data_IF_428795396378
#
_entry.id   IF_428795396378
#
_cell.length_a   1.000
_cell.length_b   1.000
_cell.length_c   1.000
_cell.angle_alpha   90.00
_cell.angle_beta   90.00
_cell.angle_gamma   90.00
#
_symmetry.space_group_name_H-M   'P 1'
#
loop_
_entity.id
_entity.type
_entity.pdbx_description
1 polymer ?
#
# COMPACT_ATOMS: atom_id res chain seq x y z
N UNK A 1 28.05 27.22 -32.68
CA UNK A 1 28.40 25.70 -32.10
C UNK A 1 27.52 24.96 -32.13
N UNK A 2 27.60 24.22 -32.60
CA UNK A 2 25.72 22.82 -32.78
C UNK A 2 25.76 22.27 -31.68
N UNK A 3 24.50 21.93 -31.65
CA UNK A 3 23.82 20.96 -30.96
C UNK A 3 24.52 19.30 -31.00
N UNK A 4 25.40 19.04 -30.29
CA UNK A 4 25.35 17.34 -30.30
C UNK A 4 23.75 17.18 -29.63
N UNK A 5 23.37 16.72 -31.05
CA UNK A 5 22.19 15.44 -30.54
C UNK A 5 22.75 14.40 -29.97
N UNK A 6 22.45 14.02 -28.80
CA UNK A 6 22.74 13.10 -28.26
C UNK A 6 21.91 11.38 -29.09
N UNK A 7 22.74 10.90 -29.54
CA UNK A 7 22.42 9.72 -30.44
C UNK A 7 21.74 8.67 -28.95
N UNK A 8 20.58 7.96 -29.22
CA UNK A 8 19.93 7.06 -28.59
C UNK A 8 20.78 5.77 -28.91
N UNK A 9 20.71 4.81 -28.13
CA UNK A 9 21.83 3.63 -28.56
C UNK A 9 20.60 2.93 -29.54
N UNK A 10 21.69 2.63 -30.48
CA UNK A 10 21.29 1.69 -31.58
C UNK A 10 21.49 0.63 -31.25
N UNK A 11 20.65 -0.84 -31.66
CA UNK A 11 20.74 -1.89 -31.87
C UNK A 11 20.64 -2.79 -31.38
N UNK A 12 18.99 -3.36 -30.29
CA UNK A 12 18.74 -4.66 -30.20
C UNK A 12 17.02 -3.85 -29.68
N UNK A 13 16.25 -3.60 -30.29
CA UNK A 13 15.10 -2.89 -30.14
C UNK A 13 14.24 -4.02 -29.55
N UNK A 14 14.65 -4.44 -28.57
CA UNK A 14 13.43 -5.55 -27.94
C UNK A 14 12.61 -4.16 -26.99
N UNK A 15 11.67 -3.64 -27.06
CA UNK A 15 11.15 -3.15 -26.12
C UNK A 15 10.97 -4.00 -24.87
N UNK A 16 11.58 -3.45 -23.75
CA UNK A 16 11.68 -3.54 -22.43
C UNK A 16 9.80 -3.99 -21.96
N UNK A 17 9.62 -5.09 -21.92
CA UNK A 17 8.36 -5.54 -20.76
C UNK A 17 8.53 -5.17 -19.77
N UNK A 18 7.57 -3.44 -18.82
CA UNK A 18 7.54 -4.24 -17.81
C UNK A 18 5.82 -4.13 -17.38
N UNK A 19 5.99 -5.06 -16.16
CA UNK A 19 4.63 -5.35 -15.49
C UNK A 19 4.26 -4.69 -14.30
N UNK A 20 3.45 -3.94 -14.03
CA UNK A 20 3.13 -2.94 -12.66
C UNK A 20 2.24 -4.05 -12.11
N UNK A 21 2.30 -4.45 -10.94
CA UNK A 21 1.34 -5.13 -9.92
C UNK A 21 1.01 -4.13 -8.42
N UNK A 22 -0.34 -3.98 -8.80
CA UNK A 22 -0.69 -2.42 -7.92
C UNK A 22 -2.41 -2.83 -7.60
N UNK A 23 -2.95 -2.81 -6.41
CA UNK A 23 -4.19 -3.04 -6.05
C UNK A 23 -4.84 -2.47 -6.63
N UNK A 24 -6.13 -2.04 -7.35
CA UNK A 24 -7.29 -0.94 -7.58
C UNK A 24 -7.37 -0.86 -6.66
N UNK A 25 -8.12 -0.94 -5.78
CA UNK A 25 -8.55 -0.13 -4.46
C UNK A 25 -7.89 0.60 -3.73
N UNK A 26 -8.22 2.06 -4.10
CA UNK A 26 -7.72 2.98 -3.07
C UNK A 26 -6.67 3.94 -4.05
N UNK A 27 -6.24 3.75 -5.03
CA UNK A 27 -4.20 4.25 -5.38
C UNK A 27 -4.62 4.04 -7.13
N UNK A 28 -5.64 4.14 -7.78
CA UNK A 28 -5.44 3.91 -9.36
C UNK A 28 -4.72 5.22 -10.05
N UNK A 29 -4.93 6.65 -9.51
CA UNK A 29 -3.98 7.44 -10.40
C UNK A 29 -2.14 7.35 -10.38
N UNK A 30 -1.91 7.04 -9.03
CA UNK A 30 -0.59 6.76 -9.11
C UNK A 30 -0.14 5.29 -10.35
N UNK A 31 -0.80 4.32 -10.25
CA UNK A 31 0.08 3.50 -10.91
C UNK A 31 -0.62 3.67 -12.74
N UNK A 32 -1.81 4.30 -12.73
CA UNK A 32 -1.99 5.03 -14.15
C UNK A 32 -0.80 6.08 -14.31
N UNK A 33 -0.62 7.51 -13.61
CA UNK A 33 0.70 8.45 -14.20
C UNK A 33 1.53 7.26 -14.34
N UNK A 34 2.28 6.38 -13.36
CA UNK A 34 3.67 5.57 -13.31
C UNK A 34 3.34 4.84 -15.08
N UNK A 35 2.29 4.20 -15.19
CA UNK A 35 2.19 3.18 -16.35
C UNK A 35 1.97 4.57 -17.61
N UNK A 36 1.55 5.72 -17.69
CA UNK A 36 2.17 6.75 -18.73
C UNK A 36 3.40 7.46 -18.63
N UNK A 37 4.00 7.66 -17.55
CA UNK A 37 5.23 7.77 -17.86
C UNK A 37 6.69 6.73 -18.25
N UNK A 38 5.92 5.78 -18.29
CA UNK A 38 7.06 4.81 -18.32
C UNK A 38 6.45 4.36 -20.30
N UNK A 39 5.13 4.47 -20.46
CA UNK A 39 4.67 4.36 -21.88
C UNK A 39 5.72 5.60 -22.57
N UNK A 40 5.39 7.07 -22.13
CA UNK A 40 6.23 8.00 -22.71
C UNK A 40 7.74 7.90 -23.06
N UNK A 41 8.05 6.69 -22.69
CA UNK A 41 9.91 6.50 -22.45
C UNK A 41 9.70 5.33 -23.29
N UNK A 42 9.10 5.17 -23.78
CA UNK A 42 8.94 3.78 -24.97
C UNK A 42 8.82 2.70 -23.81
N UNK A 43 8.49 1.97 -23.03
CA UNK A 43 8.30 1.15 -22.35
C UNK A 43 6.61 0.20 -22.96
N UNK A 44 6.95 -1.00 -23.14
CA UNK A 44 5.46 -1.90 -22.76
C UNK A 44 5.28 -1.86 -21.51
N UNK A 45 3.59 -1.28 -20.77
CA UNK A 45 3.34 -1.94 -19.31
C UNK A 45 2.18 -2.60 -19.53
N UNK A 46 2.63 -3.78 -18.61
CA UNK A 46 1.11 -4.31 -18.44
C UNK A 46 1.12 -4.01 -17.09
N UNK A 47 -0.48 -3.99 -16.48
CA UNK A 47 -0.89 -3.65 -15.27
C UNK A 47 -1.57 -5.03 -14.74
N UNK A 48 -1.32 -5.42 -13.81
CA UNK A 48 -1.96 -6.24 -13.00
C UNK A 48 -2.72 -6.08 -11.70
N UNK A 49 -4.19 -6.37 -11.44
CA UNK A 49 -4.35 -6.12 -9.90
C UNK A 49 -4.41 -7.57 -8.97
N UNK A 50 -3.49 -7.80 -8.32
CA UNK A 50 -3.88 -8.98 -7.43
C UNK A 50 -4.44 -9.02 -6.36
N UNK A 51 -5.21 -8.00 -5.71
CA UNK A 51 -6.55 -7.87 -4.94
C UNK A 51 -7.87 -8.38 -5.86
N UNK A 52 -7.73 -8.37 -7.08
CA UNK A 52 -8.98 -8.96 -7.71
C UNK A 52 -8.60 -10.73 -8.05
N UNK A 53 -7.40 -10.92 -7.67
CA UNK A 53 -6.61 -12.45 -8.00
C UNK A 53 -6.22 -13.10 -6.66
N UNK A 54 -6.79 -13.17 -5.30
CA UNK A 54 -6.27 -13.30 -4.07
C UNK A 54 -6.04 -14.87 -3.96
N UNK A 55 -7.16 -15.03 -5.04
CA UNK A 55 -6.64 -16.76 -4.49
C UNK A 55 -6.32 -17.62 -5.81
N UNK A 56 -6.28 -16.49 -6.64
CA UNK A 56 -4.53 -17.07 -7.93
C UNK A 56 -4.00 -16.54 -8.02
N UNK A 57 -3.29 -15.73 -7.63
CA UNK A 57 -1.98 -15.26 -7.70
C UNK A 57 -0.76 -16.14 -7.81
N UNK A 58 -0.57 -17.30 -8.10
CA UNK A 58 0.01 -18.15 -8.29
C UNK A 58 0.81 -18.32 -9.54
N UNK A 59 -0.91 -18.27 -10.16
CA UNK A 59 -1.52 -18.44 -11.64
C UNK A 59 -0.97 -17.14 -12.22
N UNK A 60 -1.01 -16.21 -11.40
CA UNK A 60 -0.99 -14.63 -12.36
C UNK A 60 0.53 -14.66 -12.11
N UNK A 61 1.28 -14.54 -11.37
CA UNK A 61 2.69 -14.83 -11.38
C UNK A 61 3.08 -15.79 -12.27
N UNK A 62 3.24 -16.82 -12.45
CA UNK A 62 3.40 -18.14 -13.53
C UNK A 62 3.34 -17.29 -15.00
N UNK A 63 2.04 -16.60 -15.23
CA UNK A 63 2.32 -15.92 -16.60
C UNK A 63 2.71 -14.90 -16.68
N UNK A 64 3.31 -13.53 -15.05
CA UNK A 64 3.74 -12.22 -15.99
C UNK A 64 5.64 -13.28 -16.38
N UNK A 65 5.38 -12.52 -18.11
CA UNK A 65 6.60 -12.45 -18.34
C UNK A 65 7.23 -10.72 -19.03
N UNK A 66 8.23 -10.59 -18.17
CA UNK A 66 8.54 -9.22 -18.05
C UNK A 66 10.06 -8.94 -18.23
N UNK A 67 10.39 -7.71 -18.28
CA UNK A 67 12.06 -7.81 -17.91
C UNK A 67 11.93 -6.50 -16.65
N UNK A 68 10.78 -6.85 -16.16
CA UNK A 68 10.85 -5.94 -14.75
C UNK A 68 9.62 -5.86 -13.92
N UNK A 69 9.20 -6.25 -12.72
CA UNK A 69 8.53 -6.37 -12.34
C UNK A 69 7.86 -4.85 -11.10
N UNK A 70 7.30 -4.12 -10.90
CA UNK A 70 7.12 -3.11 -9.78
C UNK A 70 5.77 -3.45 -9.17
N UNK A 71 6.14 -3.73 -8.18
CA UNK A 71 5.05 -4.43 -7.28
C UNK A 71 5.00 -3.25 -6.26
N UNK A 72 3.36 -2.10 -6.32
CA UNK A 72 3.11 -1.17 -5.58
C UNK A 72 2.32 -1.68 -3.95
N UNK A 73 2.87 -1.57 -3.05
CA UNK A 73 3.01 -2.28 -1.31
C UNK A 73 3.28 -3.47 -0.88
N UNK A 74 2.71 -4.44 -2.11
CA UNK A 74 3.34 -5.34 -1.93
C UNK A 74 2.49 -6.41 -0.90
N UNK A 75 1.50 -5.91 -0.40
CA UNK A 75 0.33 -6.46 0.38
C UNK A 75 0.21 -7.71 0.42
N UNK A 76 0.40 -8.94 1.28
CA UNK A 76 -0.04 -10.40 1.02
C UNK A 76 0.34 -11.05 -0.32
N UNK A 77 1.43 -10.70 -0.89
CA UNK A 77 2.27 -11.65 -1.64
C UNK A 77 3.21 -12.52 -0.75
N UNK A 78 2.77 -13.37 -1.30
CA UNK A 78 3.95 -14.65 -0.71
C UNK A 78 5.71 -14.62 -1.63
N UNK A 79 6.61 -14.37 -0.34
CA UNK A 79 7.72 -14.14 -1.03
C UNK A 79 8.38 -14.97 -1.85
N UNK A 80 8.14 -16.22 -1.48
CA UNK A 80 8.30 -17.35 -2.49
C UNK A 80 7.26 -16.78 -4.12
N UNK A 81 6.65 -16.26 -3.90
CA UNK A 81 6.56 -15.94 -5.97
C UNK A 81 7.00 -15.09 -6.28
N UNK A 82 7.62 -14.02 -5.36
CA UNK A 82 8.35 -13.10 -5.95
C UNK A 82 9.76 -13.66 -6.16
N UNK A 83 10.09 -14.38 -5.50
CA UNK A 83 10.93 -15.27 -5.80
C UNK A 83 11.23 -16.16 -7.31
N UNK A 84 10.22 -16.54 -7.71
CA UNK A 84 9.75 -17.17 -8.61
C UNK A 84 9.70 -16.62 -9.97
N UNK A 85 10.05 -15.09 -10.05
CA UNK A 85 10.12 -14.66 -10.94
C UNK A 85 11.41 -14.19 -11.71
N UNK A 86 11.66 -14.30 -13.29
CA UNK A 86 13.12 -14.59 -13.50
C UNK A 86 13.09 -12.98 -14.65
N UNK A 87 12.81 -12.15 -13.58
CA UNK A 87 13.13 -10.84 -13.60
C UNK A 87 13.60 -9.97 -12.75
N UNK A 88 14.66 -8.54 -12.88
CA UNK A 88 14.40 -7.61 -11.39
C UNK A 88 13.19 -7.18 -10.66
N UNK A 89 12.62 -7.38 -9.95
CA UNK A 89 11.99 -7.07 -8.96
C UNK A 89 12.09 -6.09 -8.14
N UNK A 90 10.85 -4.99 -8.13
CA UNK A 90 10.84 -3.64 -7.05
C UNK A 90 9.87 -3.89 -6.17
N UNK A 91 10.10 -3.60 -5.32
CA UNK A 91 8.84 -3.00 -4.40
C UNK A 91 9.04 -1.65 -4.44
N UNK A 92 7.90 -0.97 -4.47
CA UNK A 92 7.41 0.51 -4.61
C UNK A 92 6.56 0.84 -3.46
N UNK A 93 7.06 1.32 -2.45
CA UNK A 93 6.88 1.78 -1.36
C UNK A 93 6.92 3.21 -0.47
N UNK A 94 5.86 3.74 -0.16
CA UNK A 94 5.80 5.11 0.60
C UNK A 94 4.91 5.12 1.91
N UNK A 95 4.47 3.87 2.54
CA UNK A 95 3.43 4.29 3.91
C UNK A 95 4.79 4.56 5.04
N UNK A 96 4.22 5.30 5.91
CA UNK A 96 5.15 5.76 7.52
C UNK A 96 5.61 4.35 8.07
N UNK A 97 5.89 3.78 8.31
CA UNK A 97 6.89 2.57 9.02
C UNK A 97 7.74 3.06 10.07
N UNK A 98 8.26 4.33 10.64
CA UNK A 98 8.92 4.28 11.60
C UNK A 98 8.38 5.15 12.87
N UNK A 99 7.07 5.27 12.94
CA UNK A 99 6.19 5.17 14.11
C UNK A 99 6.50 4.16 15.14
N UNK A 100 5.69 4.74 16.36
CA UNK A 100 5.19 3.04 17.24
C UNK A 100 3.66 3.12 17.10
N UNK A 101 2.98 3.96 16.47
CA UNK A 101 1.59 4.30 16.25
C UNK A 101 1.22 2.63 15.69
N UNK A 102 0.16 2.59 15.62
CA UNK A 102 -1.11 1.29 15.36
C UNK A 102 -0.48 0.75 14.17
N UNK A 103 -1.02 2.36 13.31
CA UNK A 103 -0.79 2.35 11.66
C UNK A 103 1.28 2.11 11.36
N UNK A 104 1.71 2.61 11.99
CA UNK A 104 3.22 2.05 11.66
C UNK A 104 3.62 0.82 11.92
N UNK A 105 3.15 0.44 12.67
CA UNK A 105 3.41 -0.77 12.90
C UNK A 105 2.55 -2.16 11.97
N UNK A 106 1.63 -1.92 11.75
CA UNK A 106 0.76 -2.34 10.65
C UNK A 106 1.89 -2.91 9.64
N UNK A 107 2.07 -1.52 8.99
CA UNK A 107 2.56 -1.56 7.78
C UNK A 107 3.72 -2.17 7.56
N UNK A 108 4.72 -1.78 9.01
CA UNK A 108 6.06 -2.59 8.99
C UNK A 108 5.93 -4.15 9.09
N UNK A 109 4.84 -4.72 10.00
CA UNK A 109 4.92 -6.24 9.88
C UNK A 109 3.88 -6.54 8.11
N UNK A 110 3.61 -5.72 7.27
CA UNK A 110 3.73 -6.32 5.93
C UNK A 110 5.43 -6.27 5.36
N UNK A 111 5.86 -5.17 5.70
CA UNK A 111 7.26 -5.31 4.65
C UNK A 111 8.25 -6.56 5.38
N UNK A 112 7.83 -6.68 6.29
CA UNK A 112 8.44 -7.95 7.43
C UNK A 112 8.30 -9.13 6.62
N UNK A 113 7.48 -9.31 6.61
CA UNK A 113 6.94 -10.87 5.45
C UNK A 113 7.31 -11.02 4.22
N UNK A 114 7.78 -9.93 3.25
CA UNK A 114 8.10 -9.69 2.19
C UNK A 114 9.11 -9.09 1.97
N UNK A 115 9.48 -7.59 1.90
CA UNK A 115 10.18 -6.23 1.66
C UNK A 115 11.59 -7.42 0.98
N UNK A 116 12.44 -8.28 1.96
CA UNK A 116 13.37 -8.75 1.83
C UNK A 116 13.81 -9.53 0.59
N UNK A 117 12.23 -10.32 -0.18
CA UNK A 117 12.19 -11.25 -1.46
C UNK A 117 12.60 -10.35 -2.51
N UNK A 118 12.32 -9.14 -2.66
CA UNK A 118 12.31 -8.00 -4.14
C UNK A 118 14.25 -7.86 -3.99
N UNK A 119 13.91 -7.45 -5.49
CA UNK A 119 15.74 -7.67 -5.77
C UNK A 119 15.64 -6.08 -5.27
N UNK A 120 14.87 -5.13 -5.15
CA UNK A 120 15.00 -3.73 -5.05
C UNK A 120 14.05 -3.48 -4.06
N UNK A 121 14.03 -2.34 -3.47
CA UNK A 121 13.20 -1.78 -2.57
C UNK A 121 13.51 -0.40 -2.48
N UNK A 122 12.31 0.18 -3.38
CA UNK A 122 12.47 1.76 -3.41
C UNK A 122 11.20 2.71 -2.95
N UNK A 123 12.35 3.29 -1.72
CA UNK A 123 11.30 4.58 -0.52
C UNK A 123 10.97 5.30 -1.77
N UNK A 124 9.47 5.41 -1.10
CA UNK A 124 9.17 7.37 -1.35
C UNK A 124 9.31 7.74 -0.17
N UNK A 125 9.95 8.57 -0.57
CA UNK A 125 10.30 9.46 0.48
C UNK A 125 12.43 10.17 0.49
N UNK A 126 12.22 10.91 1.40
CA UNK A 126 13.65 11.75 1.64
C UNK A 126 14.75 10.72 2.04
N UNK A 127 15.93 10.60 1.59
CA UNK A 127 17.46 9.84 1.37
C UNK A 127 17.93 9.53 3.10
N UNK A 128 17.03 10.55 3.92
CA UNK A 128 17.26 10.94 5.44
C UNK A 128 16.23 9.97 6.00
N UNK A 129 15.24 9.21 5.60
CA UNK A 129 14.64 8.52 6.41
C UNK A 129 14.55 7.67 7.48
N UNK A 130 14.58 7.83 8.31
CA UNK A 130 14.56 6.01 9.44
C UNK A 130 13.81 5.18 8.84
N UNK A 131 12.85 4.86 7.23
CA UNK A 131 12.38 4.30 7.04
C UNK A 131 13.58 3.31 6.40
N UNK A 132 14.53 4.13 5.41
CA UNK A 132 16.14 3.46 5.17
C UNK A 132 17.00 2.69 5.96
N UNK A 133 17.02 2.72 6.94
CA UNK A 133 17.04 2.08 8.10
C UNK A 133 16.56 1.60 7.94
N UNK A 134 15.90 1.25 8.64
CA UNK A 134 14.23 -0.11 9.16
C UNK A 134 14.25 -1.13 7.72
N UNK A 135 14.37 -1.01 6.23
CA UNK A 135 14.26 -1.41 5.42
C UNK A 135 15.49 -2.24 5.38
N UNK A 136 16.84 -1.59 5.66
CA UNK A 136 18.27 -2.21 5.40
C UNK A 136 18.36 -3.26 6.48
N UNK A 137 17.86 -3.31 7.84
CA UNK A 137 17.62 -4.10 8.74
C UNK A 137 16.57 -5.15 8.99
N UNK A 138 15.31 -5.00 7.69
CA UNK A 138 14.94 -6.16 7.50
C UNK A 138 15.50 -6.70 6.42
N UNK A 139 16.71 -6.85 5.93
CA UNK A 139 17.48 -7.51 5.38
C UNK A 139 17.23 -7.07 3.70
N UNK A 140 16.62 -6.42 3.46
CA UNK A 140 16.54 -5.24 1.87
C UNK A 140 18.17 -5.69 1.57
N UNK A 141 18.36 -6.11 0.33
CA UNK A 141 19.87 -5.76 -0.11
C UNK A 141 19.67 -4.50 -1.01
N UNK A 142 19.05 -4.09 -1.66
CA UNK A 142 19.18 -2.68 -2.15
C UNK A 142 17.90 -1.45 -2.27
N UNK A 143 18.26 -1.00 -0.72
CA UNK A 143 17.15 0.03 -0.59
C UNK A 143 17.67 1.19 -1.45
N UNK A 144 16.92 1.67 -2.44
CA UNK A 144 17.18 3.15 -2.82
C UNK A 144 15.78 3.78 -2.56
N UNK A 145 15.84 5.15 -3.19
CA UNK A 145 14.86 6.32 -2.65
C UNK A 145 14.70 7.04 -4.26
N UNK A 146 13.45 7.32 -4.08
CA UNK A 146 12.98 7.90 -4.89
C UNK A 146 11.93 9.81 -4.25
N UNK A 147 12.41 10.89 -4.40
CA UNK A 147 11.34 11.81 -3.69
C UNK A 147 10.25 11.44 -4.31
N UNK A 148 8.89 12.10 -3.54
CA UNK A 148 7.42 11.88 -4.21
C UNK A 148 7.43 12.70 -4.86
N UNK A 149 7.73 12.47 -6.24
CA UNK A 149 7.50 13.59 -7.63
C UNK A 149 5.96 12.68 -8.65
N UNK A 150 4.95 13.83 -8.24
CA UNK A 150 3.74 13.27 -8.51
C UNK A 150 2.88 14.05 -9.72
N UNK A 151 3.56 15.11 -10.00
CA UNK A 151 3.04 15.33 -11.26
C UNK A 151 2.74 15.20 -12.36
N UNK A 152 1.67 14.47 -12.87
CA UNK A 152 1.36 14.08 -14.31
C UNK A 152 0.79 14.92 -14.70
N UNK A 153 1.16 15.62 -16.01
CA UNK A 153 0.76 16.71 -16.75
C UNK A 153 -0.62 16.06 -17.48
N UNK A 154 -0.79 14.93 -17.54
CA UNK A 154 -1.87 14.47 -18.11
C UNK A 154 -3.34 14.82 -17.50
N UNK A 155 -2.78 14.65 -16.30
CA UNK A 155 -4.12 14.28 -15.26
C UNK A 155 -4.27 15.82 -14.34
N UNK A 156 -3.12 16.51 -14.26
CA UNK A 156 -3.73 17.49 -12.82
C UNK A 156 -2.90 18.80 -14.20
N UNK A 157 -4.16 19.79 -14.43
CA UNK A 157 -4.17 21.00 -15.35
C UNK A 157 -4.66 22.23 -14.46
N UNK A 158 -4.25 23.09 -14.90
CA UNK A 158 -4.97 24.54 -14.96
C UNK A 158 -6.03 24.45 -16.06
N UNK A 159 -7.39 24.67 -15.68
CA UNK A 159 -9.05 24.46 -15.89
C UNK A 159 -9.54 26.31 -16.27
N UNK A 160 -8.83 27.29 -15.50
CA UNK A 160 -9.36 28.22 -16.01
C UNK A 160 -10.83 28.15 -15.50
N UNK A 161 -11.51 28.12 -14.32
CA UNK A 161 -13.03 27.73 -13.82
C UNK A 161 -12.86 29.13 -13.01
N UNK A 162 -14.12 29.63 -13.03
CA UNK A 162 -14.67 31.06 -12.38
C UNK A 162 -14.78 29.76 -10.94
N UNK A 163 -14.16 31.08 -9.73
CA UNK A 163 -13.70 30.34 -8.21
C UNK A 163 -15.29 30.27 -7.79
N UNK A 164 -15.91 29.19 -7.32
CA UNK A 164 -17.32 29.42 -6.61
C UNK A 164 -17.42 29.14 -4.88
N UNK A 165 -15.98 28.24 -4.94
CA UNK A 165 -16.29 27.48 -3.37
C UNK A 165 -14.72 28.84 -2.80
N UNK A 166 -15.21 29.52 -1.69
CA UNK A 166 -14.38 30.27 -0.67
C UNK A 166 -13.20 29.37 -0.15
N UNK A 167 -13.61 28.83 0.54
CA UNK A 167 -12.69 27.24 1.15
C UNK A 167 -13.24 25.98 1.04
N UNK A 168 -12.29 25.29 0.40
CA UNK A 168 -12.13 23.70 0.69
C UNK A 168 -11.45 23.01 1.07
N UNK A 169 -11.91 21.39 1.43
CA UNK A 169 -11.20 21.02 1.92
C UNK A 169 -11.40 19.26 1.27
N UNK A 170 -10.76 18.94 0.63
CA UNK A 170 -10.60 17.13 -0.02
C UNK A 170 -10.26 16.08 0.90
N UNK A 171 -10.48 15.27 1.88
CA UNK A 171 -10.14 14.35 2.22
C UNK A 171 -10.65 13.13 3.34
N UNK A 172 -10.57 12.68 3.52
CA UNK A 172 -11.33 11.94 4.92
C UNK A 172 -11.17 12.56 6.23
N UNK A 173 -12.13 12.27 6.82
CA UNK A 173 -13.01 13.47 8.05
C UNK A 173 -12.16 12.11 9.09
N UNK A 174 -11.53 12.63 10.11
CA UNK A 174 -10.78 12.38 11.50
C UNK A 174 -11.32 13.47 12.54
N UNK A 175 -11.10 12.95 13.88
CA UNK A 175 -11.84 13.63 14.90
C UNK A 175 -11.22 15.02 14.76
N UNK A 176 -9.74 15.07 14.68
CA UNK A 176 -8.61 16.58 14.49
C UNK A 176 -9.44 17.14 13.06
N UNK A 177 -9.51 16.54 12.34
CA UNK A 177 -10.22 17.43 10.98
C UNK A 177 -11.43 18.16 11.03
N UNK A 178 -12.37 17.36 11.69
CA UNK A 178 -13.31 17.10 12.29
C UNK A 178 -14.05 18.38 13.08
N UNK A 179 -12.95 18.50 14.06
CA UNK A 179 -12.92 20.02 15.23
C UNK A 179 -12.53 21.40 14.63
N UNK A 180 -11.28 21.31 13.49
CA UNK A 180 -11.23 22.31 13.13
C UNK A 180 -12.00 22.58 11.94
N UNK A 181 -12.27 22.32 10.95
CA UNK A 181 -13.12 22.27 10.04
C UNK A 181 -14.77 22.54 10.67
N UNK A 182 -15.39 22.15 11.74
CA UNK A 182 -16.58 22.59 12.51
C UNK A 182 -16.10 24.29 12.98
N UNK A 183 -15.09 23.94 13.61
CA UNK A 183 -14.58 25.52 13.77
C UNK A 183 -14.42 26.49 12.58
N UNK A 184 -13.99 26.28 11.48
CA UNK A 184 -14.04 27.27 10.99
C UNK A 184 -15.18 27.51 10.15
N UNK A 185 -16.13 26.60 10.01
CA UNK A 185 -17.70 26.64 9.04
C UNK A 185 -18.23 27.88 10.21
N UNK A 186 -18.07 27.93 10.89
CA UNK A 186 -18.97 29.02 11.84
C UNK A 186 -18.69 30.42 11.55
N UNK A 187 -17.27 30.46 11.13
CA UNK A 187 -17.07 32.17 10.20
C UNK A 187 -16.64 31.97 8.98
N UNK A 188 -16.68 30.96 7.76
CA UNK A 188 -16.26 30.86 6.54
C UNK A 188 -17.36 29.84 6.05
N UNK A 189 -17.22 30.11 4.72
CA UNK A 189 -18.18 29.02 3.95
C UNK A 189 -16.94 27.91 3.51
N UNK A 190 -16.98 26.87 4.15
CA UNK A 190 -15.92 25.75 3.95
C UNK A 190 -16.55 24.69 3.29
N UNK A 191 -16.43 23.92 2.06
CA UNK A 191 -16.85 23.57 1.22
C UNK A 191 -15.74 21.73 1.41
N UNK A 192 -16.72 20.97 2.29
CA UNK A 192 -15.65 19.33 2.62
C UNK A 192 -16.55 18.59 1.81
N UNK A 193 -15.39 17.63 1.25
CA UNK A 193 -15.52 16.25 0.28
C UNK A 193 -14.76 15.12 0.02
N UNK A 194 -15.42 14.07 0.16
CA UNK A 194 -13.92 12.97 -0.42
C UNK A 194 -14.14 12.39 -1.78
N UNK A 195 -13.32 12.88 -2.44
CA UNK A 195 -13.90 13.02 -3.95
C UNK A 195 -12.79 11.86 -4.61
N UNK A 196 -12.52 10.98 -5.16
CA UNK A 196 -12.17 9.44 -5.84
C UNK A 196 -11.35 10.00 -7.31
N UNK A 197 -12.63 10.31 -7.68
CA UNK A 197 -12.61 10.46 -9.23
C UNK A 197 -11.39 11.79 -9.68
N UNK A 198 -10.86 11.94 -10.25
CA UNK A 198 -9.68 12.84 -10.35
C UNK A 198 -9.97 13.50 -11.34
N UNK A 199 -10.81 13.68 -12.28
CA UNK A 199 -11.36 15.26 -13.22
C UNK A 199 -12.70 15.97 -12.16
N UNK A 200 -13.01 15.12 -11.61
CA UNK A 200 -14.01 16.02 -10.39
C UNK A 200 -13.08 16.97 -9.77
N UNK A 201 -11.94 15.92 -8.90
CA UNK A 201 -11.40 16.66 -7.85
C UNK A 201 -10.21 17.78 -8.51
N UNK A 202 -9.95 17.48 -9.64
CA UNK A 202 -9.13 18.86 -10.18
C UNK A 202 -10.09 19.84 -10.22
N UNK A 203 -11.32 19.84 -11.44
CA UNK A 203 -11.93 20.74 -11.46
C UNK A 203 -12.47 21.32 -10.15
N UNK A 204 -12.81 20.63 -8.77
CA UNK A 204 -13.22 21.08 -7.57
C UNK A 204 -11.49 22.35 -7.03
N UNK A 205 -10.56 21.66 -7.58
CA UNK A 205 -9.38 22.33 -6.81
C UNK A 205 -9.45 23.68 -7.80
N UNK A 206 -9.57 23.91 -9.03
CA UNK A 206 -9.60 24.90 -9.84
C UNK A 206 -11.22 25.91 -9.75
N UNK A 207 -11.81 25.32 -9.20
CA UNK A 207 -13.30 26.12 -8.17
C UNK A 207 -12.94 26.75 -7.59
N UNK A 208 -11.76 26.42 -6.51
CA UNK A 208 -11.49 26.78 -5.13
C UNK A 208 -10.52 28.08 -4.83
N UNK A 209 -10.79 29.12 -4.65
CA UNK A 209 -10.15 30.14 -3.94
C UNK A 209 -9.35 29.51 -2.94
N UNK A 210 -9.42 28.66 -1.71
CA UNK A 210 -8.45 28.61 -1.09
C UNK A 210 -8.67 26.46 -0.39
N UNK A 211 -7.42 26.40 -1.41
CA UNK A 211 -7.90 24.49 -0.67
C UNK A 211 -6.92 24.73 0.34
N UNK A 212 -7.52 24.09 1.14
CA UNK A 212 -7.25 23.87 2.54
C UNK A 212 -6.34 22.18 2.95
N UNK A 213 -5.17 22.16 3.48
CA UNK A 213 -4.78 20.91 4.20
C UNK A 213 -4.23 21.27 5.41
N UNK A 214 -5.00 19.79 5.91
CA UNK A 214 -4.57 19.54 7.32
C UNK A 214 -4.32 18.71 7.66
N UNK A 215 -3.05 18.12 8.30
CA UNK A 215 -2.30 16.84 8.51
C UNK A 215 -3.48 15.74 9.17
N UNK A 216 -3.28 14.47 8.79
CA UNK A 216 -4.09 13.43 9.25
C UNK A 216 -4.01 13.07 11.08
N UNK A 217 -2.84 13.25 11.51
CA UNK A 217 -2.76 13.11 12.82
C UNK A 217 -1.69 13.96 13.74
N UNK A 218 -2.07 14.20 14.78
CA UNK A 218 -1.74 14.96 15.83
C UNK A 218 0.45 15.12 15.89
N UNK A 219 1.01 14.10 15.35
CA UNK A 219 2.32 13.71 15.73
C UNK A 219 2.76 13.38 13.83
N UNK A 220 2.50 14.11 12.52
CA UNK A 220 3.08 13.66 11.58
C UNK A 220 4.35 13.92 11.44
N UNK A 221 5.17 12.36 12.24
CA UNK A 221 6.85 12.76 11.80
C UNK A 221 7.45 12.08 10.39
N UNK A 222 5.86 12.50 9.34
CA UNK A 222 6.46 12.05 8.33
C UNK A 222 7.30 13.26 7.55
N UNK A 223 8.78 12.97 7.00
CA UNK A 223 9.67 13.95 6.75
C UNK A 223 9.31 14.54 5.36
N UNK A 224 8.00 13.99 4.68
CA UNK A 224 7.49 14.38 3.52
C UNK A 224 5.87 15.27 3.37
N UNK A 225 6.04 15.79 2.42
CA UNK A 225 4.84 16.45 1.79
C UNK A 225 4.22 16.18 1.58
N UNK A 226 2.90 16.17 2.04
CA UNK A 226 1.73 15.01 1.83
C UNK A 226 1.21 15.07 0.05
N UNK A 227 0.93 14.16 -0.74
CA UNK A 227 0.12 13.67 -1.45
C UNK A 227 -0.37 14.82 -2.27
N UNK A 228 -1.65 15.41 -1.45
CA UNK A 228 -2.85 16.42 -1.86
C UNK A 228 -1.80 17.53 -2.33
N UNK A 229 -0.31 18.17 -1.74
CA UNK A 229 0.20 19.09 -2.13
C UNK A 229 0.55 19.34 -3.81
N UNK A 230 0.83 18.13 -4.24
CA UNK A 230 1.15 18.15 -5.69
C UNK A 230 -0.09 18.12 -6.23
N UNK A 231 -1.14 17.43 -6.02
CA UNK A 231 -2.34 17.60 -6.84
C UNK A 231 -2.72 19.01 -7.39
N UNK A 232 -2.89 19.82 -5.89
CA UNK A 232 -3.45 20.49 -5.79
C UNK A 232 -2.86 21.56 -6.42
N UNK A 233 -1.53 22.02 -6.03
CA UNK A 233 -0.34 22.92 -6.78
C UNK A 233 -0.68 22.67 -8.72
N UNK A 234 -0.24 21.32 -8.46
CA UNK A 234 -0.13 20.51 -10.53
C UNK A 234 -1.57 21.06 -10.95
N UNK A 235 -2.82 21.54 -10.06
CA UNK A 235 -3.93 21.72 -10.82
C UNK A 235 -3.93 23.50 -11.32
N UNK A 236 -3.26 24.30 -10.60
CA UNK A 236 -2.99 25.23 -11.00
C UNK A 236 -4.05 26.16 -9.72
N UNK A 237 -4.21 25.65 -8.31
CA UNK A 237 -4.51 25.97 -7.49
C UNK A 237 -3.73 26.71 -6.25
N UNK A 238 -4.76 27.47 -5.67
CA UNK A 238 -3.75 28.21 -4.42
C UNK A 238 -4.01 27.19 -3.21
N UNK A 239 -3.22 26.82 -2.57
CA UNK A 239 -3.10 26.13 -1.36
C UNK A 239 -2.76 26.56 0.41
N UNK A 240 -3.71 26.52 1.21
CA UNK A 240 -3.36 27.44 2.48
C UNK A 240 -3.17 26.07 3.29
N UNK A 241 -1.55 25.56 3.69
CA UNK A 241 -1.07 23.98 4.12
C UNK A 241 -0.72 24.29 5.32
N UNK A 242 -0.94 23.33 6.51
CA UNK A 242 -0.76 23.38 7.82
C UNK A 242 0.88 23.11 7.49
N UNK A 243 1.38 23.93 8.12
CA UNK A 243 3.22 24.22 8.31
C UNK A 243 4.12 22.74 8.99
N UNK A 244 4.62 22.44 8.09
CA UNK A 244 5.57 20.71 8.08
C UNK A 244 6.49 21.30 9.50
N UNK A 245 6.89 20.40 10.37
CA UNK A 245 7.93 20.54 11.17
C UNK A 245 9.13 20.51 10.32
N UNK A 246 9.66 20.31 9.19
CA UNK A 246 10.79 19.92 8.86
C UNK A 246 10.99 20.46 7.74
N UNK A 247 11.74 20.38 6.81
CA UNK A 247 12.39 20.87 5.48
C UNK A 247 11.53 20.93 4.15
N UNK A 248 10.94 21.57 3.22
CA UNK A 248 10.38 21.48 2.63
C UNK A 248 10.46 21.99 1.07
N UNK A 249 10.83 21.61 0.14
CA UNK A 249 11.51 22.26 -1.36
C UNK A 249 10.30 23.84 -1.57
N UNK A 250 9.04 23.77 -0.89
CA UNK A 250 8.37 24.86 -0.84
C UNK A 250 8.73 25.96 0.14
N UNK A 251 8.10 27.56 -0.86
CA UNK A 251 8.94 28.78 0.00
C UNK A 251 7.65 29.08 0.14
N UNK A 252 7.35 29.56 1.57
CA UNK A 252 6.00 30.39 2.05
C UNK A 252 5.57 31.76 1.27
N UNK A 253 4.16 31.73 1.16
CA UNK A 253 4.36 33.29 -0.14
C UNK A 253 4.81 33.12 -1.06
N UNK A 254 5.37 32.27 -1.55
CA UNK A 254 5.86 32.46 -3.15
C UNK A 254 5.37 30.47 -4.20
N UNK A 255 5.24 29.77 -3.57
CA UNK A 255 4.59 28.57 -3.76
C UNK A 255 2.96 27.68 -3.38
N UNK A 256 3.71 28.07 -1.94
CA UNK A 256 2.27 28.05 -1.39
C UNK A 256 2.30 28.99 -0.21
N UNK A 257 0.91 28.80 0.61
CA UNK A 257 1.14 29.83 2.26
C UNK A 257 1.22 28.81 3.30
N UNK A 258 1.44 29.04 4.31
CA UNK A 258 2.14 27.37 5.59
C UNK A 258 0.59 28.19 6.34
N UNK A 259 0.08 27.81 7.41
CA UNK A 259 -0.39 28.43 8.74
C UNK A 259 -0.38 27.53 9.65
N UNK A 260 0.27 28.15 10.98
CA UNK A 260 1.10 27.46 11.83
C UNK A 260 0.36 25.88 12.46
N UNK A 261 1.27 25.37 12.76
CA UNK A 261 0.91 23.75 13.20
C UNK A 261 -0.38 23.41 14.54
N UNK A 262 -1.56 23.38 14.52
CA UNK A 262 -2.50 23.41 15.32
C UNK A 262 -3.06 24.93 15.67
N UNK A 263 -2.90 26.13 15.18
CA UNK A 263 -3.19 27.51 15.66
C UNK A 263 -4.14 27.85 14.31
N UNK A 264 -5.29 27.63 14.78
CA UNK A 264 -6.95 27.46 14.38
C UNK A 264 -6.74 29.24 14.21
N UNK A 265 -6.26 30.18 15.01
CA UNK A 265 -6.68 31.37 14.98
C UNK A 265 -5.74 32.14 14.03
N UNK A 266 -4.35 31.36 13.62
CA UNK A 266 -3.60 31.93 12.40
C UNK A 266 -4.11 31.45 11.42
N UNK A 267 -4.89 30.14 11.21
CA UNK A 267 -5.90 29.72 9.88
C UNK A 267 -6.45 30.60 9.49
N UNK A 268 -7.53 30.91 10.61
CA UNK A 268 -8.38 32.03 10.34
C UNK A 268 -8.02 32.91 10.07
N UNK A 269 -7.24 33.76 10.41
CA UNK A 269 -6.42 34.84 9.90
C UNK A 269 -5.80 35.00 8.45
N UNK A 270 -5.44 34.02 8.01
CA UNK A 270 -4.81 33.69 6.86
C UNK A 270 -6.13 33.10 5.68
N UNK A 271 -7.32 32.83 6.17
CA UNK A 271 -7.99 32.43 5.45
C UNK A 271 -8.67 34.11 4.76
N UNK A 272 -9.25 34.75 6.14
CA UNK A 272 -9.68 35.74 5.96
C UNK A 272 -8.61 37.17 4.60
N UNK A 273 -7.35 37.18 5.45
CA UNK A 273 -6.65 37.83 4.33
C UNK A 273 -6.37 37.12 3.03
N UNK A 274 -6.58 36.15 2.37
CA UNK A 274 -6.50 35.29 1.27
C UNK A 274 -7.24 35.30 0.59
N UNK A 275 -8.87 35.71 1.10
CA UNK A 275 -10.00 35.81 0.33
C UNK A 275 -10.05 37.06 0.15
N UNK A 276 -9.58 38.11 0.48
CA UNK A 276 -8.91 39.46 -0.07
C UNK A 276 -8.30 40.27 -0.60
N UNK A 277 -7.07 39.33 -0.87
CA UNK A 277 -5.89 39.26 -1.56
C UNK A 277 -5.96 38.40 -3.19
N UNK A 278 -6.84 38.49 -3.96
CA UNK A 278 -6.93 37.74 -5.27
C UNK A 278 -5.57 37.76 -6.02
N UNK A 279 -4.64 38.95 -6.08
CA UNK A 279 -3.67 39.14 -7.59
C UNK A 279 -2.93 38.28 -6.46
N UNK A 280 -2.16 37.99 -5.25
CA UNK A 280 -1.34 37.46 -4.69
C UNK A 280 -1.76 36.25 -4.43
N UNK A 281 -2.95 35.62 -4.15
CA UNK A 281 -3.55 34.73 -3.86
C UNK A 281 -2.94 33.84 -5.61
N UNK A 282 -3.98 33.87 -6.52
CA UNK A 282 -3.55 34.00 -8.04
C UNK A 282 -1.85 33.68 -8.14
N UNK A 283 -0.83 34.48 -7.78
CA UNK A 283 0.45 34.76 -8.41
C UNK A 283 0.81 33.33 -7.42
N UNK A 284 0.69 33.63 -6.02
CA UNK A 284 1.06 32.19 -5.26
C UNK A 284 1.12 30.77 -6.20
N UNK A 285 -0.76 30.68 -6.24
CA UNK A 285 -0.79 29.43 -7.20
C UNK A 285 -0.43 29.22 -8.73
N UNK A 286 0.17 30.36 -9.53
CA UNK A 286 0.67 30.03 -10.74
C UNK A 286 2.19 29.55 -10.48
N UNK A 287 3.29 30.38 -9.62
CA UNK A 287 4.53 29.86 -8.81
C UNK A 287 4.17 28.47 -8.47
N UNK A 288 3.31 28.15 -7.83
CA UNK A 288 3.37 26.74 -7.30
C UNK A 288 3.30 25.75 -8.08
N UNK A 289 2.28 25.95 -9.18
CA UNK A 289 2.20 25.10 -10.30
C UNK A 289 3.43 25.86 -11.40
N UNK A 290 3.95 26.00 -11.36
CA UNK A 290 5.02 26.18 -12.49
C UNK A 290 6.32 25.61 -11.51
N UNK A 291 6.36 25.39 -10.62
CA UNK A 291 7.38 24.69 -9.91
C UNK A 291 7.23 23.48 -9.78
N UNK A 292 6.05 22.92 -9.23
CA UNK A 292 5.66 20.97 -9.31
C UNK A 292 5.67 21.11 -10.51
N UNK A 293 5.15 21.54 -11.80
CA UNK A 293 5.34 21.09 -13.11
C UNK A 293 6.85 20.93 -13.52
N UNK A 294 8.06 21.89 -12.91
CA UNK A 294 9.34 21.74 -13.54
C UNK A 294 10.19 20.87 -12.54
N UNK A 295 9.98 20.50 -10.92
CA UNK A 295 10.47 20.01 -10.30
C UNK A 295 10.05 18.54 -10.05
N UNK A 296 8.77 18.30 -10.03
CA UNK A 296 8.19 17.02 -9.84
C UNK A 296 7.61 16.31 -10.61
N UNK A 297 7.88 16.10 -11.98
CA UNK A 297 6.98 15.28 -12.79
C UNK A 297 7.42 13.75 -12.39
N UNK A 298 6.44 13.03 -12.95
CA UNK A 298 6.71 11.20 -12.34
C UNK A 298 7.47 10.79 -13.47
N UNK A 299 7.41 11.29 -14.83
CA UNK A 299 8.35 10.90 -15.45
C UNK A 299 9.93 11.21 -14.69
N UNK A 300 10.31 12.45 -14.10
CA UNK A 300 11.48 12.36 -13.45
C UNK A 300 11.89 10.93 -11.89
N UNK A 301 10.69 11.25 -11.40
CA UNK A 301 10.70 9.67 -10.53
C UNK A 301 10.65 9.00 -11.47
N UNK A 302 10.15 8.60 -12.54
CA UNK A 302 10.53 7.05 -13.11
C UNK A 302 11.86 6.93 -13.74
N UNK A 303 12.21 7.99 -13.80
CA UNK A 303 13.76 7.74 -14.78
C UNK A 303 14.84 7.62 -13.05
N UNK A 304 14.50 8.22 -12.27
CA UNK A 304 15.84 8.14 -11.02
C UNK A 304 15.30 6.64 -10.52
N UNK A 305 13.64 6.05 -10.83
CA UNK A 305 14.00 4.69 -10.67
C UNK A 305 14.79 3.61 -11.07
N UNK A 306 14.47 3.81 -12.37
CA UNK A 306 15.10 3.27 -13.81
C UNK A 306 16.25 2.94 -13.56
N UNK A 307 17.07 4.20 -13.08
CA UNK A 307 18.32 4.73 -13.12
C UNK A 307 19.08 4.30 -11.77
N UNK A 308 18.64 3.21 -11.00
CA UNK A 308 18.84 2.46 -9.73
C UNK A 308 18.52 1.08 -9.93
N UNK A 309 18.18 0.68 -10.90
CA UNK A 309 17.70 -0.77 -11.23
C UNK A 309 18.72 -1.61 -12.59
N UNK A 310 19.61 -2.59 -11.76
CA UNK A 310 20.39 -2.85 -12.83
C UNK A 310 19.75 -4.33 -13.38
N UNK A 311 19.19 -4.50 -14.80
CA UNK A 311 18.32 -5.00 -15.98
C UNK A 311 19.52 -6.27 -16.08
N UNK A 312 20.59 -6.47 -15.78
CA UNK A 312 21.30 -7.05 -15.82
C UNK A 312 21.64 -8.54 -14.72
N UNK A 313 21.12 -7.89 -13.70
CA UNK A 313 21.46 -8.45 -12.33
C UNK A 313 19.78 -8.90 -12.10
N UNK A 314 19.97 -10.15 -12.99
CA UNK A 314 18.77 -11.35 -12.32
C UNK A 314 19.64 -12.22 -11.53
N UNK A 315 19.91 -12.19 -10.33
CA UNK A 315 20.79 -13.15 -9.20
C UNK A 315 19.35 -13.91 -8.74
N UNK A 316 18.70 -14.53 -9.05
CA UNK A 316 17.12 -14.97 -8.22
C UNK A 316 18.08 -15.01 -6.58
N UNK A 317 17.66 -13.83 -5.48
CA UNK A 317 18.13 -13.40 -4.85
C UNK A 317 19.19 -14.01 -4.33
N UNK A 318 20.61 -14.01 -4.20
CA UNK A 318 21.53 -15.13 -3.94
C UNK A 318 22.47 -13.66 -3.23
N UNK A 319 21.63 -13.20 -2.43
CA UNK A 319 22.52 -12.06 -1.35
C UNK A 319 21.67 -12.89 0.11
N UNK A 320 21.62 -13.84 0.12
CA UNK A 320 21.56 -14.42 1.57
C UNK A 320 22.84 -14.28 2.12
N UNK A 321 23.64 -13.06 2.29
CA UNK A 321 24.45 -12.88 3.66
C UNK A 321 23.50 -12.79 4.64
N UNK A 322 22.56 -13.55 5.00
CA UNK A 322 22.18 -14.38 6.35
C UNK A 322 21.44 -15.50 6.00
N UNK A 323 21.86 -16.50 5.16
CA UNK A 323 21.33 -17.61 4.68
C UNK A 323 22.04 -18.46 3.93
N UNK A 324 23.39 -18.91 4.21
CA UNK A 324 24.11 -19.67 3.20
C UNK A 324 23.22 -20.82 2.58
N UNK A 325 22.92 -21.00 1.47
CA UNK A 325 23.41 -22.47 0.96
C UNK A 325 22.82 -22.16 -0.94
N UNK A 326 24.26 -22.78 -2.25
CA UNK A 326 24.04 -22.51 -3.46
C UNK A 326 23.06 -23.34 -4.01
N UNK A 327 22.92 -22.66 -4.72
CA UNK A 327 21.25 -23.61 -5.74
C UNK A 327 22.68 -23.65 -7.65
N UNK A 328 22.83 -24.60 -7.19
CA UNK A 328 23.38 -25.35 -8.86
C UNK A 328 23.23 -26.76 -9.47
N UNK A 329 21.86 -26.98 -8.96
CA UNK A 329 21.48 -28.10 -9.66
C UNK A 329 19.62 -28.27 -9.52
N UNK A 330 19.43 -26.90 -10.65
CA UNK A 330 17.60 -26.95 -10.58
C UNK A 330 17.32 -27.46 -11.97
N UNK A 331 17.22 -28.37 -13.02
CA UNK A 331 17.03 -28.63 -14.17
C UNK A 331 16.29 -30.23 -14.23
N UNK A 332 15.19 -30.30 -13.21
CA UNK A 332 13.76 -30.74 -13.24
C UNK A 332 13.01 -31.04 -12.72
N UNK A 333 11.65 -31.31 -13.44
CA UNK A 333 10.54 -31.29 -12.85
C UNK A 333 10.07 -31.89 -11.58
N UNK A 334 8.81 -31.42 -10.29
CA UNK A 334 8.24 -31.99 -9.35
C UNK A 334 9.39 -32.28 -8.16
N UNK A 335 10.27 -31.93 -8.10
CA UNK A 335 11.60 -31.81 -6.37
C UNK A 335 11.42 -30.27 -6.01
N UNK A 336 10.18 -29.71 -6.67
CA UNK A 336 9.77 -28.20 -6.58
C UNK A 336 9.60 -27.53 -5.34
N UNK A 337 8.61 -28.02 -4.59
CA UNK A 337 7.84 -27.30 -3.57
C UNK A 337 8.55 -28.32 -2.42
N UNK A 338 8.89 -28.74 -2.05
CA UNK A 338 9.72 -29.72 -0.31
C UNK A 338 11.09 -29.13 -0.77
N UNK A 339 11.43 -28.33 -1.81
CA UNK A 339 13.27 -28.11 -1.74
C UNK A 339 12.61 -26.56 -1.36
N UNK A 340 12.28 -26.15 -2.17
CA UNK A 340 11.51 -23.98 -1.86
C UNK A 340 11.12 -24.44 -0.48
N UNK A 341 10.45 -25.26 0.06
CA UNK A 341 10.07 -25.35 1.64
C UNK A 341 10.75 -25.44 2.38
N UNK A 342 11.89 -26.26 2.03
CA UNK A 342 12.92 -26.31 3.18
C UNK A 342 14.13 -25.14 2.94
N UNK A 343 14.07 -24.52 2.01
CA UNK A 343 15.02 -22.93 1.39
C UNK A 343 13.83 -21.80 2.15
N UNK A 344 12.86 -21.80 2.39
CA UNK A 344 11.55 -20.80 3.18
C UNK A 344 12.03 -20.94 4.25
N UNK A 345 12.12 -22.51 5.34
CA UNK A 345 11.61 -22.70 6.54
C UNK A 345 12.23 -21.44 7.62
N UNK A 346 14.17 -21.41 7.45
CA UNK A 346 14.34 -20.52 7.99
C UNK A 346 14.24 -19.01 8.08
N UNK A 347 13.68 -18.62 6.84
CA UNK A 347 13.29 -17.24 6.46
C UNK A 347 12.22 -16.98 7.07
N UNK A 348 10.93 -17.23 6.95
CA UNK A 348 9.52 -17.57 7.72
C UNK A 348 9.99 -17.44 9.86
N UNK A 349 10.45 -16.79 10.09
CA UNK A 349 10.90 -16.36 11.07
C UNK A 349 9.94 -16.84 12.58
N UNK A 350 10.65 -17.65 13.55
CA UNK A 350 9.10 -18.38 14.54
C UNK A 350 8.86 -17.41 15.29
N UNK A 351 8.86 -15.89 15.26
CA UNK A 351 8.71 -14.87 16.32
C UNK A 351 7.61 -14.45 16.12
N UNK A 352 6.66 -14.72 15.10
CA UNK A 352 5.67 -13.97 14.05
C UNK A 352 4.43 -15.09 14.08
N UNK A 353 3.24 -14.67 14.69
CA UNK A 353 2.00 -15.73 14.74
C UNK A 353 1.17 -15.88 12.90
N UNK A 354 1.64 -15.16 12.90
CA UNK A 354 1.09 -14.51 10.58
C UNK A 354 1.50 -15.87 10.47
N UNK A 355 3.12 -15.34 10.47
CA UNK A 355 4.21 -16.87 10.10
C UNK A 355 3.50 -18.03 10.14
N UNK A 356 3.03 -18.10 11.42
CA UNK A 356 2.69 -19.63 11.81
C UNK A 356 1.46 -19.97 10.61
N UNK A 357 0.54 -18.65 10.62
CA UNK A 357 -0.43 -18.77 10.17
C UNK A 357 -0.91 -18.90 8.56
N UNK A 358 0.21 -18.82 7.81
CA UNK A 358 0.30 -18.42 6.52
C UNK A 358 1.13 -19.77 5.97
N UNK A 359 2.28 -20.70 6.62
CA UNK A 359 2.40 -21.53 6.88
C UNK A 359 1.34 -22.56 6.56
N UNK A 360 0.88 -22.43 8.13
CA UNK A 360 -0.45 -23.50 7.98
C UNK A 360 -1.15 -23.69 7.12
N UNK A 361 -1.92 -22.60 6.29
CA UNK A 361 -2.88 -21.80 5.46
C UNK A 361 -1.87 -23.07 4.24
N UNK A 362 -0.73 -22.57 3.81
CA UNK A 362 -0.05 -22.93 2.75
C UNK A 362 0.21 -24.87 2.59
N UNK A 363 0.62 -25.04 3.82
CA UNK A 363 0.21 -26.46 4.20
C UNK A 363 -1.67 -26.94 3.44
N UNK A 364 -2.15 -26.44 4.54
CA UNK A 364 -3.67 -26.58 4.41
C UNK A 364 -4.18 -26.75 2.66
N UNK A 365 -3.64 -26.00 1.64
CA UNK A 365 -3.92 -25.82 0.41
C UNK A 365 -3.03 -27.11 -0.43
N UNK A 366 -1.80 -27.11 0.34
CA UNK A 366 -1.64 -28.46 -0.19
C UNK A 366 -1.89 -29.86 0.01
N UNK A 367 -3.52 -29.79 0.76
CA UNK A 367 -3.72 -30.92 1.61
C UNK A 367 -2.99 -31.47 2.83
N UNK A 368 -1.93 -31.16 3.55
CA UNK A 368 -1.12 -31.82 4.20
C UNK A 368 -1.58 -31.45 5.52
N UNK A 369 -2.52 -32.13 5.76
CA UNK A 369 -3.33 -31.76 6.86
C UNK A 369 -2.71 -31.61 8.53
N UNK A 370 -1.58 -32.67 8.88
CA UNK A 370 -0.91 -32.60 9.96
C UNK A 370 0.20 -31.52 10.25
N UNK A 371 1.00 -31.59 8.99
CA UNK A 371 1.41 -30.29 9.15
C UNK A 371 0.71 -28.61 9.12
N UNK A 372 0.10 -28.75 8.75
CA UNK A 372 -1.53 -27.54 8.43
C UNK A 372 -2.02 -27.45 10.17
N UNK A 373 -2.02 -28.75 10.34
CA UNK A 373 -2.27 -28.14 11.75
C UNK A 373 -1.44 -28.16 13.02
N UNK A 374 -0.20 -28.13 12.81
CA UNK A 374 1.09 -28.12 13.64
C UNK A 374 1.27 -26.50 13.13
N UNK A 375 1.07 -25.95 12.25
CA UNK A 375 1.40 -24.48 12.12
C UNK A 375 0.63 -24.08 12.69
N UNK A 376 -0.60 -23.95 12.61
CA UNK A 376 -1.95 -23.46 13.30
C UNK A 376 -2.01 -23.37 14.64
N UNK A 377 -1.86 -24.66 15.07
CA UNK A 377 -1.91 -24.92 16.74
C UNK A 377 0.05 -24.37 17.22
N UNK A 378 0.92 -23.59 16.42
CA UNK A 378 2.03 -22.72 16.90
C UNK A 378 1.17 -21.22 16.90
N UNK A 379 0.22 -20.84 15.71
CA UNK A 379 0.01 -19.62 15.60
C UNK A 379 -1.69 -19.50 16.30
N UNK A 380 -1.96 -20.01 17.23
CA UNK A 380 -3.02 -20.29 18.66
C UNK A 380 -2.52 -20.07 19.73
N UNK A 381 -0.98 -21.50 19.59
CA UNK A 381 -0.36 -21.03 20.86
C UNK A 381 0.37 -19.57 21.36
N UNK A 382 0.60 -19.01 20.22
CA UNK A 382 1.26 -17.52 20.25
C UNK A 382 0.10 -16.33 20.41
N UNK A 383 -0.58 -16.59 19.92
CA UNK A 383 -2.04 -15.60 20.36
C UNK A 383 -2.83 -16.59 20.05
N UNK A 384 -3.69 -16.90 21.41
CA UNK A 384 -4.77 -17.46 22.01
C UNK A 384 -5.82 -16.67 21.24
N UNK A 385 -6.18 -15.31 21.06
CA UNK A 385 -7.28 -14.69 20.36
C UNK A 385 -6.99 -14.29 18.86
N UNK A 386 -6.42 -14.82 17.68
CA UNK A 386 -6.03 -15.35 16.28
C UNK A 386 -7.35 -15.57 16.01
N UNK A 387 -8.36 -15.11 15.95
CA UNK A 387 -9.33 -15.74 15.52
C UNK A 387 -9.55 -16.65 13.61
N UNK A 388 -8.78 -16.13 12.92
CA UNK A 388 -8.48 -16.94 11.70
C UNK A 388 -7.96 -18.38 11.85
N UNK A 389 -6.46 -18.23 12.13
CA UNK A 389 -5.78 -19.35 12.99
C UNK A 389 -6.56 -20.49 13.86
N UNK A 390 -7.71 -19.73 14.27
CA UNK A 390 -8.16 -21.15 15.39
C UNK A 390 -9.71 -21.45 14.39
N UNK A 391 -9.92 -20.72 13.51
CA UNK A 391 -11.06 -21.44 12.33
C UNK A 391 -10.30 -22.34 11.45
N UNK A 392 -8.87 -21.59 10.75
CA UNK A 392 -8.45 -22.68 9.84
C UNK A 392 -7.78 -24.06 10.76
N UNK A 393 -7.69 -23.99 11.82
CA UNK A 393 -7.04 -25.21 12.56
C UNK A 393 -8.39 -26.22 12.91
N UNK A 394 -9.22 -25.52 13.49
CA UNK A 394 -10.78 -26.24 13.33
C UNK A 394 -11.12 -27.10 12.03
N UNK A 395 -11.04 -26.70 11.05
CA UNK A 395 -11.26 -27.38 9.56
C UNK A 395 -10.12 -27.68 9.21
N UNK A 396 -8.92 -27.85 9.88
CA UNK A 396 -7.85 -28.79 9.55
C UNK A 396 -8.30 -30.08 10.12
N UNK A 397 -8.69 -29.43 11.45
CA UNK A 397 -9.04 -30.92 12.19
C UNK A 397 -10.00 -32.04 11.61
N UNK A 398 -11.34 -30.98 11.20
CA UNK A 398 -12.00 -31.97 10.47
C UNK A 398 -11.76 -32.46 9.34
N UNK A 399 -10.76 -32.01 7.86
CA UNK A 399 -9.91 -33.05 7.37
C UNK A 399 -9.50 -34.28 7.98
N UNK A 400 -8.64 -33.98 9.20
CA UNK A 400 -7.87 -34.93 9.76
C UNK A 400 -8.87 -36.12 10.77
N UNK A 401 -9.99 -35.89 10.36
CA UNK A 401 -11.51 -36.33 11.52
C UNK A 401 -11.48 -36.61 12.92
N UNK A 402 -10.50 -35.52 13.11
CA UNK A 402 -10.52 -35.21 15.00
C UNK A 402 -11.89 -33.99 15.35
N UNK A 403 -12.51 -34.50 14.96
CA UNK A 403 -13.81 -34.18 15.06
C UNK A 403 -14.48 -33.38 16.30
N UNK A 404 -13.97 -34.17 17.25
CA UNK A 404 -14.33 -33.61 19.10
C UNK A 404 -13.17 -32.38 18.95
N UNK A 405 -11.87 -32.32 18.51
CA UNK A 405 -10.99 -31.13 18.79
C UNK A 405 -11.60 -29.78 17.60
N UNK A 406 -12.15 -30.52 16.38
CA UNK A 406 -12.60 -29.04 15.66
C UNK A 406 -13.80 -28.29 16.35
N UNK A 407 -14.41 -29.44 17.08
CA UNK A 407 -15.69 -28.71 18.27
C UNK A 407 -15.25 -27.94 19.26
N UNK A 408 -14.26 -28.30 20.23
CA UNK A 408 -13.75 -27.61 21.07
C UNK A 408 -12.88 -26.20 21.03
N UNK A 409 -12.40 -26.16 19.12
CA UNK A 409 -11.79 -24.80 18.98
C UNK A 409 -12.67 -24.16 18.62
N UNK A 410 -13.64 -24.41 17.57
CA UNK A 410 -14.60 -23.60 17.27
C UNK A 410 -15.61 -23.00 18.28
N UNK A 411 -16.32 -23.64 19.60
CA UNK A 411 -16.30 -23.09 21.00
C UNK A 411 -15.46 -22.15 21.36
N UNK A 412 -14.39 -22.48 21.41
CA UNK A 412 -12.99 -21.38 21.73
C UNK A 412 -13.32 -19.83 20.83
N UNK A 413 -13.43 -20.06 19.84
CA UNK A 413 -13.42 -19.27 19.13
C UNK A 413 -14.34 -18.43 18.67
N UNK A 414 -15.91 -18.65 19.18
CA UNK A 414 -16.64 -18.14 19.57
C UNK A 414 -16.71 -17.14 21.27
N UNK A 415 -16.13 -18.22 21.81
CA UNK A 415 -16.04 -16.92 23.10
C UNK A 415 -15.27 -16.05 22.62
N UNK A 416 -14.48 -16.05 21.58
CA UNK A 416 -13.30 -14.34 21.37
C UNK A 416 -14.22 -13.49 20.16
N UNK A 417 -14.92 -14.56 19.74
CA UNK A 417 -15.44 -13.74 18.39
C UNK A 417 -17.30 -14.55 18.15
N UNK A 418 -18.09 -14.02 19.42
CA UNK A 418 -19.19 -14.41 19.64
C UNK A 418 -20.30 -14.33 18.03
N UNK A 419 -19.95 -13.48 17.66
CA UNK A 419 -20.27 -13.08 16.07
C UNK A 419 -19.74 -13.87 14.55
N UNK A 420 -18.98 -14.88 14.82
CA UNK A 420 -18.50 -15.09 13.32
C UNK A 420 -19.51 -16.68 12.97
N UNK A 421 -19.84 -15.72 11.72
CA UNK A 421 -20.82 -16.62 10.60
C UNK A 421 -20.42 -18.19 10.96
N UNK A 422 -19.26 -18.13 9.88
CA UNK A 422 -18.67 -19.28 9.43
C UNK A 422 -18.49 -20.60 10.51
N UNK A 423 -18.03 -19.92 11.54
CA UNK A 423 -17.93 -20.62 12.84
C UNK A 423 -19.28 -21.20 13.68
N UNK A 424 -20.02 -20.37 13.53
CA UNK A 424 -21.55 -21.17 13.76
C UNK A 424 -22.02 -22.20 12.94
N UNK A 425 -21.64 -21.96 11.45
CA UNK A 425 -22.48 -22.87 10.59
C UNK A 425 -21.36 -24.25 10.89
N UNK A 426 -20.04 -23.84 11.05
CA UNK A 426 -19.14 -25.24 10.94
C UNK A 426 -19.39 -26.04 12.28
N UNK A 427 -19.93 -25.33 12.99
CA UNK A 427 -20.03 -25.98 14.66
C UNK A 427 -21.42 -27.02 14.42
N UNK A 428 -22.43 -25.80 13.37
CA UNK A 428 -23.89 -26.59 12.92
C UNK A 428 -23.67 -28.05 12.38
N UNK A 429 -22.63 -27.90 11.24
CA UNK A 429 -22.52 -29.05 10.09
C UNK A 429 -21.90 -30.51 11.17
N UNK A 430 -21.16 -30.07 12.30
CA UNK A 430 -20.22 -30.71 12.68
C UNK A 430 -21.27 -31.99 13.96
N UNK A 431 -21.92 -30.72 14.54
CA UNK A 431 -23.11 -31.76 15.38
C UNK A 431 -24.28 -32.20 14.75
N UNK A 432 -24.22 -31.87 13.33
CA UNK A 432 -25.34 -32.79 12.76
C UNK A 432 -24.70 -34.34 12.07
N UNK A 433 -23.30 -33.90 12.07
CA UNK A 433 -22.41 -35.37 11.61
C UNK A 433 -22.45 -36.32 12.98
N UNK A 434 -22.62 -35.78 13.70
CA UNK A 434 -22.19 -36.04 15.45
C UNK A 434 -23.96 -36.89 16.00
N UNK A 435 -24.52 -36.30 15.37
CA UNK A 435 -26.19 -37.03 15.51
C UNK A 435 -27.06 -35.78 17.17
N UNK A 436 -26.18 -34.93 17.11
CA UNK A 436 -26.61 -33.96 18.02
C UNK A 436 -28.02 -32.86 17.18
N UNK A 437 -29.20 -33.14 17.37
CA UNK A 437 -30.02 -32.25 16.54
C UNK A 437 -30.11 -30.93 16.64
N UNK A 438 -30.24 -31.07 18.50
CA UNK A 438 -30.60 -29.83 19.01
C UNK A 438 -30.22 -28.55 18.43
N UNK A 439 -28.27 -29.28 19.16
CA UNK A 439 -27.09 -28.34 19.03
C UNK A 439 -27.01 -27.94 17.39
N UNK A 440 -26.91 -28.67 16.53
CA UNK A 440 -26.93 -28.24 15.13
C UNK A 440 -27.95 -27.19 14.83
N UNK A 441 -29.45 -27.57 15.17
CA UNK A 441 -29.90 -26.24 14.77
C UNK A 441 -29.57 -25.19 15.58
N UNK A 442 -29.61 -25.04 16.92
CA UNK A 442 -28.83 -23.74 17.39
C UNK A 442 -28.10 -22.94 16.78
N UNK A 443 -26.73 -23.67 16.47
CA UNK A 443 -25.39 -23.08 15.70
C UNK A 443 -26.16 -22.51 14.17
N UNK A 444 -27.14 -23.53 13.61
CA UNK A 444 -27.17 -23.15 12.31
C UNK A 444 -28.04 -22.07 11.87
N UNK A 445 -28.98 -21.38 13.09
CA UNK A 445 -29.53 -20.82 13.04
C UNK A 445 -28.64 -19.20 13.76
N UNK A 446 -28.03 -19.54 14.25
CA UNK A 446 -27.31 -18.20 15.34
C UNK A 446 -25.96 -17.85 13.50
N UNK A 447 -25.66 -18.86 13.47
CA UNK A 447 -24.82 -18.47 12.04
C UNK A 447 -25.51 -17.72 11.01
N UNK A 448 -26.74 -18.15 10.55
CA UNK A 448 -28.06 -17.41 9.24
C UNK A 448 -28.18 -16.39 9.76
N UNK A 449 -28.28 -15.75 11.22
CA UNK A 449 -28.88 -14.64 12.23
C UNK A 449 -27.51 -13.49 11.95
N UNK A 450 -26.53 -14.01 12.17
CA UNK A 450 -25.48 -13.15 11.81
C UNK A 450 -24.87 -12.67 10.53
N UNK A 451 -25.52 -13.62 9.53
CA UNK A 451 -25.02 -13.22 8.15
C UNK A 451 -25.58 -11.97 6.99
N UNK A 452 -26.86 -12.38 8.11
CA UNK A 452 -28.19 -11.07 7.78
C UNK A 452 -27.90 -9.27 8.47
N UNK A 453 -27.41 -9.82 9.30
CA UNK A 453 -27.14 -8.02 10.04
C UNK A 453 -25.36 -8.07 10.61
N UNK A 454 -24.53 -8.28 9.46
CA UNK A 454 -23.23 -8.34 9.46
C UNK A 454 -22.48 -7.15 8.43
N UNK A 455 -23.59 -6.93 7.90
CA UNK A 455 -23.09 -5.17 7.18
C UNK A 455 -23.14 -4.11 7.76
N UNK A 456 -22.56 -3.66 8.58
CA UNK A 456 -21.92 -1.97 9.36
C UNK A 456 -20.87 -2.34 9.53
#
# INVERSE_FOLDING_TARGET
MELRKERMPSSLDVWKRITLVWPHKGNHHYSHAISGALRRMGYIVDMVDYREHRDGLHELFRRINADLVIVGRGEGIPPGLIASLRCPTVLWYGEYIAGKDEYAITHLRELQYNASAFDYVIWLGDKDSDSIRILRNLGCSRVGYVYPCRYDPEVYKKLYLPKIYDVSFVGSITPRRDKILSTLAKKFKVEVRNIWDVEEQVRFFNQSKIVLHINFAQFIATRSVNMRTFDVLGSGSFMLHEDVLFHTPFQDGRHLSFWKFGDVNDLCRKIDYYLTNDTERERIAEEGYAFVKRSFSVDETIRQLLGQIDFSIHAPALNMKGCGIAFDKWGRETTSMNELHKALEPILSPQYVQSYFEQGKMYYELERWEEAAAFFEKAVEREATFVNAMYFLALTYVHLLRVNDAIRELKHLLEVAPFHAEANLALGELYSGTGDIELAEYYKQKGRKVGINGVH
#
